data_IF_073268469943
#
_entry.id   IF_073268469943
#
_cell.length_a   1.000
_cell.length_b   1.000
_cell.length_c   1.000
_cell.angle_alpha   90.00
_cell.angle_beta   90.00
_cell.angle_gamma   90.00
#
_symmetry.space_group_name_H-M   'P 1'
#
loop_
_entity.id
_entity.type
_entity.pdbx_description
1 polymer ?
#
# COMPACT_ATOMS: atom_id res chain seq x y z
N UNK A 1 85.21 8.68 -22.53
CA UNK A 1 84.35 8.35 -20.69
C UNK A 1 82.94 8.76 -20.84
N UNK A 2 83.22 9.89 -20.84
CA UNK A 2 82.20 11.27 -20.14
C UNK A 2 80.86 11.24 -21.06
N UNK A 3 80.92 10.63 -22.28
CA UNK A 3 79.35 10.36 -22.73
C UNK A 3 79.06 9.26 -22.64
N UNK A 4 79.54 8.17 -22.40
CA UNK A 4 78.87 6.55 -21.76
C UNK A 4 78.37 7.08 -20.21
N UNK A 5 79.05 8.42 -18.85
CA UNK A 5 78.06 8.35 -18.21
C UNK A 5 77.32 9.37 -18.14
N UNK A 6 77.00 10.57 -18.99
CA UNK A 6 75.93 10.95 -19.34
C UNK A 6 74.55 9.84 -19.58
N UNK A 7 74.74 9.38 -20.64
CA UNK A 7 73.70 8.28 -21.22
C UNK A 7 72.80 7.49 -19.93
N UNK A 8 74.30 7.01 -18.88
CA UNK A 8 74.02 5.68 -18.08
C UNK A 8 72.85 6.57 -17.19
N UNK A 9 73.13 7.92 -16.39
CA UNK A 9 72.28 9.20 -15.95
C UNK A 9 70.99 8.99 -16.63
N UNK A 10 70.69 9.22 -18.12
CA UNK A 10 69.44 9.57 -18.16
C UNK A 10 68.84 7.45 -18.48
N UNK A 11 69.82 6.78 -18.54
CA UNK A 11 68.48 5.65 -18.41
C UNK A 11 68.54 5.55 -16.85
N UNK A 12 69.50 5.87 -16.05
CA UNK A 12 68.73 5.79 -14.41
C UNK A 12 67.56 6.69 -14.25
N UNK A 13 67.57 7.47 -14.67
CA UNK A 13 66.65 8.75 -14.43
C UNK A 13 65.44 8.24 -14.61
N UNK A 14 65.15 7.84 -16.60
CA UNK A 14 63.99 6.93 -16.31
C UNK A 14 63.86 5.86 -16.06
N UNK A 15 64.06 4.54 -15.48
CA UNK A 15 64.14 3.96 -14.38
C UNK A 15 63.67 4.58 -13.53
N UNK A 16 63.95 5.35 -12.81
CA UNK A 16 63.33 5.74 -11.56
C UNK A 16 62.30 6.62 -11.70
N UNK A 17 61.32 7.13 -13.11
CA UNK A 17 60.62 7.32 -13.36
C UNK A 17 59.57 6.21 -13.55
N UNK A 18 60.13 5.19 -15.08
CA UNK A 18 58.90 3.92 -14.51
C UNK A 18 58.99 3.42 -13.25
N UNK A 19 59.85 3.05 -12.27
CA UNK A 19 59.60 2.33 -11.02
C UNK A 19 58.35 3.77 -10.17
N UNK A 20 58.70 5.02 -10.49
CA UNK A 20 57.58 5.88 -9.37
C UNK A 20 56.14 5.57 -10.23
N UNK A 21 56.19 5.19 -11.22
CA UNK A 21 54.89 5.18 -11.89
C UNK A 21 54.44 3.88 -11.55
N UNK A 22 55.22 2.77 -11.33
CA UNK A 22 54.91 0.82 -11.38
C UNK A 22 54.45 1.57 -10.05
N UNK A 23 54.76 2.00 -8.54
CA UNK A 23 54.77 2.40 -7.61
C UNK A 23 53.16 2.94 -7.09
N UNK A 24 53.06 3.95 -7.98
CA UNK A 24 51.86 4.74 -8.21
C UNK A 24 50.67 4.08 -8.43
N UNK A 25 51.08 3.04 -10.03
CA UNK A 25 50.53 1.87 -10.09
C UNK A 25 49.76 0.75 -9.24
N UNK A 26 50.54 0.27 -8.53
CA UNK A 26 50.80 -0.65 -6.93
C UNK A 26 50.05 -0.22 -5.83
N UNK A 27 49.85 1.37 -6.11
CA UNK A 27 48.99 2.02 -5.15
C UNK A 27 47.48 1.56 -5.36
N UNK A 28 47.66 1.57 -6.37
CA UNK A 28 45.84 0.87 -6.84
C UNK A 28 46.21 -0.24 -6.37
N UNK A 29 46.54 -0.84 -5.21
CA UNK A 29 45.79 -1.71 -4.07
C UNK A 29 44.35 -1.25 -4.42
N UNK A 30 43.15 -2.24 -5.00
CA UNK A 30 42.50 -3.23 -4.69
C UNK A 30 41.30 -1.95 -3.58
N UNK A 31 40.82 -1.16 -4.29
CA UNK A 31 39.94 -0.81 -3.91
C UNK A 31 38.62 -1.56 -4.58
N UNK A 32 38.92 -3.24 -3.90
CA UNK A 32 37.72 -3.57 -2.63
C UNK A 32 37.61 -2.55 -1.83
N UNK A 33 36.88 -1.34 -2.53
CA UNK A 33 35.58 -0.86 -2.33
C UNK A 33 34.51 -2.49 -1.46
N UNK A 34 35.49 -2.39 0.22
CA UNK A 34 34.63 -2.85 0.86
C UNK A 34 33.07 -2.22 0.61
N UNK A 35 31.99 -2.80 -0.63
CA UNK A 35 30.97 -2.18 -0.35
C UNK A 35 30.40 -2.43 0.88
N UNK A 36 30.35 -0.59 1.48
CA UNK A 36 30.10 -0.40 2.60
C UNK A 36 28.44 -1.01 2.58
N UNK A 37 28.35 -2.04 3.56
CA UNK A 37 26.96 -2.34 3.81
C UNK A 37 25.83 -1.00 4.42
N UNK A 38 26.23 0.19 3.73
CA UNK A 38 25.20 1.30 3.89
C UNK A 38 24.06 1.01 2.88
N UNK A 39 23.02 0.17 3.40
CA UNK A 39 22.22 -0.89 2.79
C UNK A 39 21.53 1.34 2.01
N UNK A 40 21.22 1.31 1.47
CA UNK A 40 20.76 2.67 0.49
C UNK A 40 18.72 2.26 1.11
N UNK A 41 18.78 1.32 1.67
CA UNK A 41 17.33 1.27 1.44
C UNK A 41 17.20 1.40 3.32
N UNK A 42 16.52 2.20 4.26
CA UNK A 42 16.22 2.03 5.96
C UNK A 42 15.54 0.79 6.27
N UNK A 43 15.80 -0.30 5.91
CA UNK A 43 14.92 -1.70 6.32
C UNK A 43 14.01 -2.33 5.50
N UNK A 44 13.85 -2.00 4.02
CA UNK A 44 13.57 -2.65 3.10
C UNK A 44 13.72 -4.24 2.96
N UNK A 45 12.30 -5.26 2.59
CA UNK A 45 12.57 -6.37 2.31
C UNK A 45 12.10 -6.31 0.77
N UNK A 46 12.77 -6.93 0.28
CA UNK A 46 12.73 -6.65 -1.36
C UNK A 46 12.94 -8.21 -1.94
N UNK A 47 11.52 -9.04 -2.60
CA UNK A 47 11.89 -10.63 -3.06
C UNK A 47 11.62 -10.53 -4.26
N UNK A 48 12.28 -11.03 -4.85
CA UNK A 48 11.61 -11.59 -6.64
C UNK A 48 11.52 -12.99 -6.33
N UNK A 49 10.46 -13.22 -6.46
CA UNK A 49 9.75 -14.57 -6.16
C UNK A 49 10.43 -15.58 -7.23
N UNK A 50 10.85 -16.67 -7.30
CA UNK A 50 11.25 -17.31 -8.66
C UNK A 50 12.47 -16.97 -9.34
N UNK A 51 13.39 -15.97 -8.91
CA UNK A 51 14.54 -15.62 -9.07
C UNK A 51 15.33 -16.21 -8.64
N UNK A 52 16.05 -16.69 -9.58
CA UNK A 52 17.28 -17.72 -9.26
C UNK A 52 18.85 -16.98 -8.29
N UNK A 53 18.78 -15.24 -7.90
CA UNK A 53 19.99 -14.47 -7.90
C UNK A 53 19.04 -13.87 -7.07
N UNK A 54 20.04 -12.68 -6.54
CA UNK A 54 19.84 -11.62 -5.99
C UNK A 54 20.73 -10.24 -6.74
N UNK A 55 19.58 -9.28 -6.86
CA UNK A 55 20.04 -8.37 -7.95
C UNK A 55 20.23 -7.21 -7.21
N UNK A 56 20.29 -5.60 -8.25
CA UNK A 56 19.83 -4.40 -8.23
C UNK A 56 19.44 -3.50 -9.27
N UNK A 57 18.21 -3.84 -8.72
CA UNK A 57 17.68 -3.08 -10.21
C UNK A 57 18.15 -1.46 -10.21
N UNK A 58 18.10 -1.68 -11.67
CA UNK A 58 18.86 0.05 -12.02
C UNK A 58 17.52 1.04 -12.18
N UNK A 59 16.48 0.42 -11.98
CA UNK A 59 15.74 1.43 -12.26
C UNK A 59 14.98 2.22 -11.16
N UNK A 60 14.55 1.54 -10.49
CA UNK A 60 14.00 1.86 -9.21
C UNK A 60 15.43 2.36 -8.24
N UNK A 61 16.81 1.46 -8.31
CA UNK A 61 17.76 1.48 -7.22
C UNK A 61 17.48 0.22 -6.10
N UNK A 62 16.65 -0.35 -6.18
CA UNK A 62 16.28 -1.63 -4.96
C UNK A 62 17.08 -2.62 -5.24
N UNK A 63 17.52 -2.94 -3.91
CA UNK A 63 18.24 -4.24 -4.35
C UNK A 63 17.18 -5.39 -3.82
N UNK A 64 16.84 -6.63 -4.86
CA UNK A 64 16.22 -7.37 -4.78
C UNK A 64 16.80 -8.83 -4.40
N UNK A 65 16.28 -9.61 -3.69
CA UNK A 65 16.75 -10.88 -2.90
C UNK A 65 15.66 -12.32 -3.79
N UNK A 66 16.80 -13.29 -3.81
CA UNK A 66 15.76 -14.64 -3.85
C UNK A 66 14.98 -14.68 -3.05
N UNK A 67 13.89 -15.83 -3.18
CA UNK A 67 12.94 -16.16 -2.34
C UNK A 67 13.13 -17.21 -0.80
N UNK A 68 14.21 -17.62 -1.60
CA UNK A 68 14.70 -19.05 -1.06
C UNK A 68 14.91 -19.41 0.31
N UNK A 69 15.19 -18.17 1.12
CA UNK A 69 15.50 -17.89 2.21
C UNK A 69 14.14 -17.43 3.17
N UNK A 70 12.95 -17.19 2.52
CA UNK A 70 11.59 -16.69 3.02
C UNK A 70 10.81 -17.70 2.84
N UNK A 71 10.64 -19.11 2.05
CA UNK A 71 9.46 -19.91 2.19
C UNK A 71 10.32 -21.22 1.90
N UNK A 72 10.02 -22.32 2.31
CA UNK A 72 10.49 -23.59 2.15
C UNK A 72 9.47 -24.44 0.69
N UNK A 73 8.95 -24.13 0.08
CA UNK A 73 7.82 -25.27 -0.40
C UNK A 73 7.74 -24.19 -1.78
N UNK A 74 7.40 -24.88 -2.91
CA UNK A 74 6.76 -24.29 -4.28
C UNK A 74 7.88 -24.24 -5.11
N UNK A 75 7.48 -23.81 -6.20
CA UNK A 75 8.20 -24.65 -7.76
C UNK A 75 8.35 -22.98 -8.77
N UNK A 76 9.91 -23.12 -8.91
CA UNK A 76 9.83 -21.67 -9.62
C UNK A 76 9.83 -21.39 -10.78
N UNK A 77 8.96 -20.41 -11.65
CA UNK A 77 9.13 -20.58 -13.06
C UNK A 77 8.72 -19.58 -13.79
N UNK A 78 9.86 -19.17 -15.20
CA UNK A 78 9.87 -18.02 -15.43
C UNK A 78 8.17 -17.94 -16.32
N UNK A 79 8.41 -16.45 -15.82
CA UNK A 79 6.64 -15.92 -16.90
C UNK A 79 6.74 -15.53 -17.83
N UNK A 80 5.61 -16.21 -18.88
CA UNK A 80 6.40 -15.88 -20.41
C UNK A 80 5.76 -14.44 -20.39
N UNK A 81 6.01 -13.25 -21.17
CA UNK A 81 5.71 -12.22 -21.45
C UNK A 81 4.62 -12.12 -22.32
N UNK A 82 3.05 -12.59 -22.14
CA UNK A 82 2.03 -12.54 -22.94
C UNK A 82 1.38 -10.73 -23.24
N UNK A 83 2.00 -9.93 -22.93
CA UNK A 83 1.86 -8.56 -22.91
C UNK A 83 3.24 -8.06 -22.73
N UNK A 84 3.56 -6.29 -23.18
CA UNK A 84 4.52 -5.85 -22.67
C UNK A 84 4.19 -5.90 -21.26
N UNK A 85 4.96 -6.35 -20.38
CA UNK A 85 5.09 -5.91 -19.06
C UNK A 85 5.87 -4.92 -18.51
N UNK A 86 7.37 -4.75 -19.91
CA UNK A 86 8.38 -3.61 -19.25
C UNK A 86 7.31 -2.34 -19.26
N UNK A 87 6.64 -2.24 -17.95
CA UNK A 87 6.90 -0.69 -17.11
C UNK A 87 7.84 -0.61 -16.34
N UNK A 88 8.99 0.69 -16.80
CA UNK A 88 9.91 0.76 -16.08
C UNK A 88 10.48 0.56 -14.49
N UNK A 89 8.85 0.54 -13.95
CA UNK A 89 8.78 0.38 -12.47
C UNK A 89 8.43 -0.72 -12.11
N UNK A 90 8.40 -1.83 -12.61
CA UNK A 90 8.59 -3.12 -12.65
C UNK A 90 9.37 -3.77 -12.61
N UNK A 91 10.21 -3.50 -13.24
CA UNK A 91 11.57 -4.24 -13.81
C UNK A 91 12.16 -5.25 -14.14
N UNK A 92 12.47 -6.35 -13.33
CA UNK A 92 13.08 -7.75 -13.42
C UNK A 92 11.02 -8.29 -12.47
N UNK A 93 10.25 -7.94 -11.79
CA UNK A 93 9.62 -8.44 -10.87
C UNK A 93 8.40 -9.48 -11.17
N UNK A 94 7.99 -8.95 -12.75
CA UNK A 94 6.97 -9.69 -13.34
C UNK A 94 7.48 -11.00 -14.44
N UNK A 95 8.72 -11.53 -14.15
CA UNK A 95 9.24 -12.16 -15.56
C UNK A 95 9.85 -13.53 -14.28
N UNK A 96 9.48 -13.46 -13.02
CA UNK A 96 9.68 -15.05 -12.63
C UNK A 96 8.23 -14.79 -11.32
N UNK A 97 8.13 -16.01 -11.34
CA UNK A 97 7.36 -16.34 -10.05
C UNK A 97 7.10 -17.81 -9.54
N UNK A 98 7.28 -17.79 -7.69
CA UNK A 98 7.03 -19.07 -7.11
C UNK A 98 5.51 -19.89 -7.45
N UNK A 99 5.16 -20.67 -7.66
CA UNK A 99 3.77 -21.51 -7.44
C UNK A 99 3.94 -22.68 -6.57
N UNK A 100 2.87 -22.52 -6.29
CA UNK A 100 2.55 -23.83 -4.83
C UNK A 100 1.41 -24.66 -5.00
N UNK A 101 2.04 -25.96 -6.02
CA UNK A 101 0.90 -26.96 -5.98
C UNK A 101 0.30 -27.50 -5.11
N UNK A 102 1.61 -27.80 -3.54
CA UNK A 102 0.92 -28.91 -2.86
C UNK A 102 0.67 -27.54 -1.40
N UNK A 103 -0.17 -28.23 -0.76
CA UNK A 103 -0.25 -27.36 0.30
C UNK A 103 -1.63 -26.55 0.61
N UNK A 104 -2.47 -26.93 1.48
CA UNK A 104 -3.78 -25.54 1.42
C UNK A 104 -3.24 -24.36 1.61
N UNK A 105 -2.37 -24.01 2.31
CA UNK A 105 -1.69 -22.81 3.02
C UNK A 105 -0.33 -22.59 2.54
N UNK A 106 0.55 -21.70 1.95
CA UNK A 106 1.75 -21.45 1.75
C UNK A 106 2.29 -20.41 2.28
N UNK A 107 3.30 -19.91 2.77
CA UNK A 107 3.85 -19.08 3.61
C UNK A 107 5.08 -18.48 3.24
N UNK A 108 5.01 -17.03 3.42
CA UNK A 108 6.35 -16.06 3.22
C UNK A 108 6.41 -15.92 4.84
N UNK A 109 7.98 -15.95 5.31
CA UNK A 109 8.06 -15.66 6.83
C UNK A 109 9.19 -13.81 6.44
N UNK A 110 8.74 -13.08 6.68
CA UNK A 110 8.96 -11.67 6.85
C UNK A 110 9.75 -11.38 8.19
N UNK A 111 10.62 -11.08 8.36
CA UNK A 111 11.31 -10.49 9.62
C UNK A 111 12.08 -8.85 9.59
N UNK A 112 10.98 -7.84 9.65
CA UNK A 112 11.60 -6.65 9.16
C UNK A 112 12.53 -6.25 10.62
N UNK A 113 13.32 -5.44 10.46
CA UNK A 113 14.60 -4.97 11.80
C UNK A 113 13.63 -4.41 12.55
N UNK A 114 12.90 -3.50 12.12
CA UNK A 114 12.05 -2.79 13.54
C UNK A 114 11.10 -3.42 14.28
N UNK A 115 10.79 -4.83 13.71
CA UNK A 115 9.96 -5.75 14.39
C UNK A 115 9.12 -5.52 14.75
N UNK A 116 8.19 -5.50 15.98
CA UNK A 116 6.90 -5.10 15.76
C UNK A 116 6.32 -4.17 16.08
N UNK A 117 5.14 -3.66 16.47
CA UNK A 117 4.55 -2.09 16.79
C UNK A 117 5.05 -1.00 16.18
N UNK A 118 5.51 -1.57 14.52
CA UNK A 118 5.80 -1.13 13.51
C UNK A 118 5.26 -0.83 12.44
N UNK A 119 4.80 0.24 11.42
CA UNK A 119 3.66 0.35 10.63
C UNK A 119 4.66 -0.04 9.22
N UNK A 120 4.34 -1.10 8.54
CA UNK A 120 4.34 -1.62 7.57
C UNK A 120 3.84 -1.33 6.10
N UNK A 121 4.14 -1.04 5.11
CA UNK A 121 3.34 -1.10 3.48
C UNK A 121 3.95 -2.31 3.07
N UNK A 122 2.82 -3.61 2.91
CA UNK A 122 3.55 -4.50 2.36
C UNK A 122 2.91 -4.71 0.78
N UNK A 123 3.29 -5.30 0.27
CA UNK A 123 2.87 -4.93 -1.29
C UNK A 123 3.33 -6.49 -2.11
N UNK A 124 2.30 -7.44 -3.05
CA UNK A 124 2.38 -8.69 -2.86
C UNK A 124 1.68 -8.36 -4.69
N UNK A 125 2.96 -9.04 -5.67
CA UNK A 125 2.76 -9.08 -7.06
C UNK A 125 2.38 -9.95 -7.65
N UNK A 126 1.50 -10.52 -8.49
CA UNK A 126 1.09 -11.27 -9.46
C UNK A 126 1.16 -11.44 -10.56
N UNK A 127 2.10 -12.39 -11.46
CA UNK A 127 1.86 -12.18 -13.40
C UNK A 127 2.03 -13.32 -13.32
N UNK A 128 0.60 -13.84 -14.30
CA UNK A 128 0.58 -15.62 -14.24
C UNK A 128 1.41 -15.62 -15.46
N UNK A 129 1.44 -15.13 -16.79
CA UNK A 129 2.46 -15.13 -18.23
C UNK A 129 1.71 -16.89 -18.28
N UNK A 130 1.03 -17.23 -18.28
CA UNK A 130 0.13 -18.70 -18.55
C UNK A 130 1.75 -19.51 -18.30
N UNK A 131 2.34 -19.96 -16.85
CA UNK A 131 3.63 -20.15 -16.43
C UNK A 131 3.10 -21.83 -16.54
N UNK A 132 2.04 -22.34 -16.57
CA UNK A 132 1.24 -23.75 -16.40
C UNK A 132 0.71 -24.40 -17.59
N UNK A 133 0.78 -23.58 -18.44
CA UNK A 133 0.31 -23.28 -20.04
C UNK A 133 -1.46 -24.22 -19.81
N UNK A 134 -1.90 -23.51 -19.31
CA UNK A 134 -3.71 -24.37 -18.49
C UNK A 134 -4.46 -22.84 -19.64
N UNK A 135 -3.74 -21.53 -19.54
CA UNK A 135 -4.61 -20.95 -20.06
C UNK A 135 -5.80 -20.22 -18.80
N UNK A 136 -5.84 -20.46 -17.72
CA UNK A 136 -6.64 -19.88 -16.44
C UNK A 136 -5.98 -19.56 -15.34
N UNK A 137 -6.45 -18.50 -15.14
CA UNK A 137 -5.31 -17.58 -14.04
C UNK A 137 -6.26 -18.40 -12.70
N UNK A 138 -5.47 -18.75 -12.06
CA UNK A 138 -5.42 -19.02 -10.52
C UNK A 138 -6.65 -18.03 -9.77
N UNK A 139 -7.52 -18.68 -8.57
CA UNK A 139 -8.06 -17.48 -8.03
C UNK A 139 -7.84 -18.13 -6.47
N UNK A 140 -7.46 -17.43 -5.53
CA UNK A 140 -6.80 -17.53 -4.40
C UNK A 140 -6.69 -16.61 -3.51
N UNK A 141 -6.53 -16.96 -1.96
CA UNK A 141 -6.66 -15.54 -0.99
C UNK A 141 -5.58 -15.45 -0.33
N UNK A 142 -5.03 -13.88 -0.06
CA UNK A 142 -3.87 -13.24 0.17
C UNK A 142 -4.37 -13.43 2.10
N UNK A 143 -3.57 -13.80 2.51
CA UNK A 143 -3.33 -12.97 4.27
C UNK A 143 -2.42 -12.98 4.65
N UNK A 144 -2.19 -12.05 6.22
CA UNK A 144 -1.47 -11.47 6.80
C UNK A 144 -1.54 -11.95 8.27
N UNK A 145 -0.73 -13.26 8.57
CA UNK A 145 -1.04 -14.06 10.06
C UNK A 145 -1.92 -14.47 9.55
N UNK A 146 -3.23 -14.32 10.57
CA UNK A 146 -4.35 -15.37 10.29
C UNK A 146 -5.56 -14.15 9.49
N UNK A 147 -5.02 -13.06 9.49
CA UNK A 147 -6.37 -12.08 9.16
C UNK A 147 -6.12 -12.14 7.35
N UNK A 148 -7.54 -12.19 6.95
CA UNK A 148 -7.58 -11.76 5.69
C UNK A 148 -7.23 -10.77 4.76
N UNK A 149 -6.64 -10.86 3.51
CA UNK A 149 -6.12 -9.45 3.16
C UNK A 149 -7.11 -9.14 2.20
N UNK A 150 -6.71 -10.25 0.78
CA UNK A 150 -7.54 -10.17 -1.10
C UNK A 150 -7.95 -11.39 -1.02
N UNK A 151 -8.34 -11.23 -1.97
CA UNK A 151 -8.82 -12.27 -2.63
C UNK A 151 -8.18 -12.11 -4.75
N UNK A 152 -6.99 -12.64 -4.67
CA UNK A 152 -5.98 -12.33 -5.63
C UNK A 152 -6.71 -13.09 -7.04
N UNK A 153 -7.35 -12.12 -8.10
CA UNK A 153 -7.80 -12.29 -9.31
C UNK A 153 -7.49 -11.24 -10.26
N UNK A 154 -6.36 -12.00 -11.50
CA UNK A 154 -5.54 -10.76 -11.73
C UNK A 154 -6.92 -10.42 -13.11
N UNK A 155 -7.36 -10.81 -13.52
CA UNK A 155 -8.50 -10.29 -14.84
C UNK A 155 -7.86 -9.49 -15.83
N UNK A 156 -6.46 -9.15 -15.73
CA UNK A 156 -5.65 -8.68 -16.68
C UNK A 156 -4.64 -9.65 -16.26
N UNK A 157 -3.12 -8.76 -17.02
CA UNK A 157 -1.71 -9.67 -17.10
C UNK A 157 -0.98 -9.38 -15.80
N UNK A 158 -1.21 -8.47 -14.52
CA UNK A 158 -0.44 -8.39 -13.74
C UNK A 158 -1.54 -7.51 -12.41
N UNK A 159 -1.74 -8.07 -10.86
CA UNK A 159 -2.31 -7.89 -10.35
C UNK A 159 -1.21 -7.39 -8.79
N UNK A 160 -2.10 -6.46 -8.47
CA UNK A 160 -1.37 -5.71 -7.49
C UNK A 160 -1.90 -5.76 -6.18
N UNK A 161 -1.80 -6.26 -4.87
CA UNK A 161 -2.24 -5.99 -3.74
C UNK A 161 -1.67 -5.40 -2.72
N UNK A 162 -2.22 -4.99 -2.07
CA UNK A 162 -1.09 -3.88 -1.06
C UNK A 162 -2.09 -3.93 0.42
N UNK A 163 -1.45 -4.07 1.61
CA UNK A 163 -2.01 -3.87 2.79
C UNK A 163 -0.87 -2.80 3.65
N UNK A 164 -1.30 -2.00 4.70
CA UNK A 164 -0.76 -1.94 5.78
C UNK A 164 -0.85 -2.00 6.87
N UNK A 165 0.05 -2.69 7.70
CA UNK A 165 -0.04 -3.51 9.11
C UNK A 165 1.09 -3.00 10.08
N UNK A 166 0.64 -3.09 11.10
CA UNK A 166 1.16 -3.19 12.38
C UNK A 166 0.98 -4.56 13.09
N UNK A 167 2.86 -5.35 13.06
CA UNK A 167 2.50 -6.48 13.43
C UNK A 167 2.67 -6.40 15.24
N UNK A 168 2.32 -7.28 15.85
CA UNK A 168 2.13 -7.80 17.42
C UNK A 168 3.40 -8.61 17.75
N UNK A 169 3.94 -9.40 16.62
CA UNK A 169 4.70 -10.00 16.80
C UNK A 169 6.11 -9.55 15.77
N UNK A 170 7.75 -10.40 15.99
CA UNK A 170 8.67 -9.68 15.12
C UNK A 170 8.73 -10.37 14.13
N UNK A 171 7.67 -10.90 13.49
CA UNK A 171 7.95 -12.34 12.37
C UNK A 171 6.30 -11.80 11.56
N UNK A 172 6.06 -11.32 10.63
CA UNK A 172 4.99 -11.50 9.73
C UNK A 172 5.04 -12.82 8.60
N UNK A 173 3.93 -12.86 8.78
CA UNK A 173 3.70 -14.29 7.94
C UNK A 173 2.81 -14.13 6.56
N UNK A 174 3.17 -13.84 5.43
CA UNK A 174 2.13 -13.46 4.03
C UNK A 174 1.85 -14.67 3.42
N UNK A 175 1.00 -15.05 3.15
CA UNK A 175 0.26 -16.09 3.55
C UNK A 175 -0.74 -16.39 2.13
N UNK A 176 -0.50 -17.30 1.10
CA UNK A 176 -1.15 -17.74 0.43
C UNK A 176 -2.18 -19.11 0.09
N UNK A 177 -3.25 -18.97 0.02
CA UNK A 177 -4.77 -20.19 0.52
C UNK A 177 -5.04 -19.94 -0.55
N UNK A 178 -5.09 -21.65 -0.59
CA UNK A 178 -5.66 -22.37 -2.44
C UNK A 178 -7.33 -22.38 -2.34
N UNK A 179 -7.71 -21.81 -3.17
CA UNK A 179 -9.30 -22.35 -3.68
C UNK A 179 -9.54 -23.37 -4.52
N UNK A 180 -10.92 -23.53 -4.84
CA UNK A 180 -11.20 -24.35 -5.91
C UNK A 180 -10.43 -24.10 -6.86
N UNK A 181 -9.84 -22.67 -7.25
CA UNK A 181 -9.63 -22.75 -9.00
C UNK A 181 -8.26 -22.56 -9.25
N UNK A 182 -6.73 -23.76 -9.50
CA UNK A 182 -5.84 -23.50 -10.10
C UNK A 182 -4.40 -23.35 -9.26
N UNK A 183 -3.60 -23.06 -8.99
CA UNK A 183 -2.44 -22.96 -8.32
C UNK A 183 -2.01 -21.58 -8.04
N UNK A 184 -2.33 -21.25 -6.00
CA UNK A 184 -1.71 -19.92 -6.30
C UNK A 184 -0.22 -19.61 -6.34
N UNK A 185 0.15 -18.34 -6.43
CA UNK A 185 1.41 -18.16 -6.88
C UNK A 185 1.74 -16.67 -6.65
N UNK A 186 3.04 -15.97 -6.54
CA UNK A 186 3.21 -14.93 -6.44
C UNK A 186 4.77 -14.78 -7.33
N UNK A 187 4.73 -13.66 -7.57
CA UNK A 187 5.65 -13.05 -8.32
C UNK A 187 7.05 -12.23 -7.89
N UNK A 188 6.10 -11.14 -6.97
CA UNK A 188 7.39 -10.49 -6.16
C UNK A 188 6.56 -10.51 -4.54
N UNK A 189 7.47 -10.06 -3.85
CA UNK A 189 6.86 -9.51 -2.11
C UNK A 189 7.88 -8.32 -1.77
N UNK A 190 7.14 -7.27 -1.23
CA UNK A 190 8.03 -6.37 -0.65
C UNK A 190 7.16 -5.43 0.66
N UNK A 191 8.14 -5.06 1.49
CA UNK A 191 8.06 -4.72 2.67
C UNK A 191 8.65 -3.38 2.42
N UNK A 192 7.65 -2.12 3.34
CA UNK A 192 8.33 -1.05 3.12
C UNK A 192 8.04 -0.47 5.04
N UNK A 193 9.01 0.03 5.55
CA UNK A 193 8.85 0.51 6.94
C UNK A 193 8.52 1.89 6.64
N UNK A 194 7.23 2.17 7.46
CA UNK A 194 6.64 3.33 7.59
C UNK A 194 6.58 4.23 8.94
N UNK A 195 6.62 5.97 9.23
CA UNK A 195 6.46 6.15 10.09
C UNK A 195 5.37 5.96 10.91
N UNK A 196 5.53 5.42 12.34
CA UNK A 196 4.38 5.20 13.15
C UNK A 196 2.97 6.40 12.76
N UNK A 197 4.10 7.28 13.07
CA UNK A 197 2.89 8.78 12.85
C UNK A 197 2.03 8.97 12.06
N UNK A 198 1.99 7.94 10.88
CA UNK A 198 1.35 8.10 9.40
C UNK A 198 0.06 7.04 9.43
N UNK A 199 -1.09 7.30 8.53
CA UNK A 199 -1.90 6.39 8.89
C UNK A 199 -2.92 5.95 9.83
N UNK A 200 -3.02 7.04 11.02
CA UNK A 200 -3.58 7.16 12.21
C UNK A 200 -4.86 6.94 11.52
N UNK A 201 -5.80 6.05 12.21
CA UNK A 201 -7.29 5.77 12.23
C UNK A 201 -7.92 6.14 13.21
N UNK A 202 -9.20 6.68 13.13
CA UNK A 202 -10.38 7.05 13.85
C UNK A 202 -11.06 5.93 15.50
N UNK A 203 -10.40 4.41 14.78
CA UNK A 203 -10.58 3.73 15.07
C UNK A 203 -9.37 2.50 15.74
N UNK A 204 -8.67 2.98 16.30
CA UNK A 204 -7.29 2.65 16.74
C UNK A 204 -7.13 1.25 17.25
N UNK A 205 -6.58 0.53 16.74
CA UNK A 205 -6.34 -0.82 16.75
C UNK A 205 -4.82 -1.37 16.86
N UNK A 206 -4.80 -2.21 18.38
CA UNK A 206 -3.51 -2.57 18.31
C UNK A 206 -2.83 -3.78 16.98
N UNK A 207 -3.77 -4.37 15.81
CA UNK A 207 -3.68 -4.97 14.55
C UNK A 207 -4.41 -4.39 13.22
N UNK A 208 -4.01 -3.03 13.19
CA UNK A 208 -4.64 -1.75 12.51
C UNK A 208 -4.24 -2.54 10.91
N UNK A 209 -5.11 -2.92 9.99
CA UNK A 209 -4.82 -3.44 8.65
C UNK A 209 -5.57 -2.16 7.89
N UNK A 210 -4.98 -1.60 6.84
CA UNK A 210 -5.12 -1.06 6.13
C UNK A 210 -5.05 -1.29 4.50
N UNK A 211 -6.27 -2.11 4.25
CA UNK A 211 -5.74 -2.26 2.38
C UNK A 211 -5.94 -1.23 1.40
N UNK A 212 -5.24 -0.85 0.83
CA UNK A 212 -4.80 -0.24 -0.24
C UNK A 212 -5.84 -0.04 -1.29
N UNK A 213 -6.80 0.83 -1.37
CA UNK A 213 -7.81 1.13 -3.00
C UNK A 213 -6.98 1.60 -3.74
N UNK A 214 -6.55 3.10 -3.41
CA UNK A 214 -5.34 3.74 -4.18
C UNK A 214 -4.66 4.54 -3.49
N UNK A 215 -3.51 5.64 -4.68
CA UNK A 215 -2.85 6.13 -3.90
C UNK A 215 -3.36 7.27 -5.23
N UNK A 216 -3.64 8.20 -5.42
CA UNK A 216 -3.97 8.77 -6.75
C UNK A 216 -3.73 10.35 -6.44
N UNK A 217 -2.32 10.49 -7.50
CA UNK A 217 -2.26 11.74 -8.11
C UNK A 217 -3.20 12.60 -8.97
N UNK A 218 -3.93 13.36 -8.91
CA UNK A 218 -5.32 14.04 -9.64
C UNK A 218 -4.85 15.49 -10.60
N UNK A 219 -3.56 15.72 -10.51
CA UNK A 219 -3.23 16.71 -11.40
C UNK A 219 -2.10 16.50 -11.94
N UNK A 220 -1.34 15.67 -12.11
CA UNK A 220 -0.07 15.04 -13.10
C UNK A 220 -0.69 14.55 -14.14
N UNK A 221 0.12 15.29 -15.32
CA UNK A 221 -0.18 15.05 -16.70
C UNK A 221 0.83 13.74 -17.28
N UNK A 222 1.46 13.53 -16.86
CA UNK A 222 2.64 12.27 -16.97
C UNK A 222 1.87 10.82 -16.52
N UNK A 223 1.32 10.40 -17.49
CA UNK A 223 0.45 9.22 -17.23
C UNK A 223 1.14 7.60 -16.90
N UNK A 224 2.48 8.17 -17.49
CA UNK A 224 3.40 7.10 -17.51
C UNK A 224 4.09 6.58 -16.11
N UNK A 225 4.08 7.66 -15.04
CA UNK A 225 4.97 7.47 -14.06
C UNK A 225 4.14 7.24 -12.79
N UNK A 226 4.36 5.67 -11.82
CA UNK A 226 3.97 5.34 -10.81
C UNK A 226 5.29 6.28 -9.96
N UNK A 227 4.92 7.61 -9.75
CA UNK A 227 6.04 8.22 -8.33
C UNK A 227 6.27 7.05 -7.48
N UNK A 228 7.09 6.31 -7.33
CA UNK A 228 7.85 5.28 -6.39
C UNK A 228 9.01 5.97 -6.24
N UNK A 229 9.76 4.57 -5.19
CA UNK A 229 10.98 5.14 -4.74
C UNK A 229 12.06 5.13 -6.04
N UNK A 230 13.11 5.92 -6.06
CA UNK A 230 13.55 6.82 -5.06
C UNK A 230 12.81 8.06 -4.66
N UNK A 231 11.42 8.67 -5.10
CA UNK A 231 11.40 9.54 -5.06
C UNK A 231 10.32 9.71 -4.08
N UNK A 232 9.33 8.52 -3.49
CA UNK A 232 8.56 8.60 -2.70
C UNK A 232 10.15 7.47 -1.66
N UNK A 233 9.84 8.17 -0.25
CA UNK A 233 11.12 7.51 0.91
C UNK A 233 10.00 6.32 1.52
N UNK A 234 8.68 6.33 1.00
CA UNK A 234 8.08 5.06 1.46
C UNK A 234 7.75 4.00 0.36
N UNK A 235 7.82 4.04 -0.75
CA UNK A 235 8.12 3.30 -2.00
C UNK A 235 6.25 3.38 -2.27
N UNK A 236 5.45 4.25 -2.23
CA UNK A 236 3.94 4.23 -2.52
C UNK A 236 3.78 4.07 -4.11
N UNK A 237 2.79 4.05 -4.62
CA UNK A 237 2.17 3.74 -5.98
C UNK A 237 1.78 4.58 -6.32
N UNK A 238 1.92 5.88 -6.40
CA UNK A 238 0.98 7.04 -7.19
C UNK A 238 0.52 6.68 -8.37
N UNK A 239 -0.80 6.97 -8.60
CA UNK A 239 -1.38 6.42 -10.07
C UNK A 239 -2.07 8.36 -9.86
N UNK A 240 -1.63 8.36 -11.62
CA UNK A 240 -2.48 9.19 -11.86
C UNK A 240 -3.48 9.23 -12.48
N UNK A 241 -4.89 10.26 -12.24
CA UNK A 241 -6.17 9.92 -12.53
C UNK A 241 -6.55 11.46 -13.11
N UNK A 242 -7.58 11.22 -14.13
CA UNK A 242 -7.95 12.38 -15.14
C UNK A 242 -9.14 12.35 -14.23
N UNK A 243 -9.97 13.67 -13.94
CA UNK A 243 -11.24 13.67 -12.69
C UNK A 243 -12.05 15.08 -13.97
N UNK A 244 -13.18 14.73 -14.56
CA UNK A 244 -13.83 15.46 -15.08
C UNK A 244 -14.39 17.22 -14.36
N UNK A 245 -14.02 18.38 -15.31
CA UNK A 245 -14.33 19.72 -14.97
C UNK A 245 -13.36 19.81 -13.20
N UNK A 246 -12.13 18.80 -12.85
CA UNK A 246 -10.76 19.30 -12.67
C UNK A 246 -9.80 19.96 -13.11
N UNK A 247 -9.12 21.16 -13.10
CA UNK A 247 -8.10 22.15 -13.94
C UNK A 247 -7.15 22.05 -12.86
N UNK A 248 -5.93 21.97 -13.64
CA UNK A 248 -4.97 21.45 -13.72
C UNK A 248 -4.20 23.50 -12.87
N UNK A 249 -3.13 23.11 -11.93
CA UNK A 249 -2.33 23.89 -11.38
C UNK A 249 -0.99 23.19 -11.23
N UNK A 250 0.07 23.66 -12.02
CA UNK A 250 1.37 23.60 -11.87
C UNK A 250 2.09 24.57 -11.05
N UNK A 251 2.83 24.44 -9.82
CA UNK A 251 4.16 25.02 -9.28
C UNK A 251 5.55 25.09 -9.97
N UNK A 252 5.97 26.16 -9.99
CA UNK A 252 6.85 26.86 -10.60
C UNK A 252 8.53 26.49 -9.60
N UNK A 253 8.05 25.65 -8.32
CA UNK A 253 9.08 25.31 -7.50
C UNK A 253 8.69 24.22 -7.24
N UNK A 254 9.68 23.05 -6.23
CA UNK A 254 9.78 21.80 -6.36
C UNK A 254 9.79 21.92 -4.90
N UNK A 255 8.81 21.47 -3.66
CA UNK A 255 8.94 20.80 -2.76
C UNK A 255 10.10 19.68 -2.58
N UNK A 256 11.01 19.92 -1.86
CA UNK A 256 11.38 18.54 -1.43
C UNK A 256 11.33 18.02 0.00
N UNK A 257 10.65 16.80 0.15
CA UNK A 257 10.25 16.74 1.14
C UNK A 257 11.17 16.15 2.54
N UNK A 258 12.21 16.07 2.38
CA UNK A 258 13.02 15.83 3.21
C UNK A 258 12.94 17.58 3.50
N UNK A 259 12.55 17.81 3.51
CA UNK A 259 12.98 19.88 4.03
C UNK A 259 11.39 20.09 4.62
N UNK A 260 10.29 19.49 4.68
CA UNK A 260 9.06 19.35 5.23
C UNK A 260 8.66 18.97 6.61
N UNK A 261 7.94 19.32 7.44
CA UNK A 261 7.52 18.95 9.09
C UNK A 261 6.55 17.91 8.87
N UNK A 262 5.89 17.60 7.45
CA UNK A 262 4.56 16.61 7.02
C UNK A 262 5.61 15.37 7.16
N UNK A 263 4.73 14.50 8.26
CA UNK A 263 5.48 12.89 8.39
C UNK A 263 5.27 12.00 6.87
N UNK A 264 3.82 12.25 6.23
CA UNK A 264 4.09 11.81 4.96
C UNK A 264 4.54 11.63 3.46
N UNK A 265 5.59 12.86 3.53
CA UNK A 265 6.90 12.87 3.03
C UNK A 265 6.21 12.57 1.46
N UNK A 266 5.16 13.32 0.89
CA UNK A 266 4.86 13.07 -0.75
C UNK A 266 5.92 13.36 -1.78
N UNK A 267 6.27 12.74 -2.56
CA UNK A 267 7.20 12.68 -3.45
C UNK A 267 7.03 13.79 -4.36
N UNK A 268 8.13 15.02 -4.34
CA UNK A 268 8.22 16.40 -5.16
C UNK A 268 7.20 16.59 -6.40
N UNK A 269 7.47 15.46 -7.22
CA UNK A 269 6.02 14.89 -8.18
C UNK A 269 4.50 15.16 -8.11
N UNK A 270 4.26 14.90 -6.99
CA UNK A 270 2.69 14.44 -6.36
C UNK A 270 2.67 16.14 -5.85
N UNK A 271 3.48 16.82 -5.16
CA UNK A 271 3.13 17.91 -4.76
C UNK A 271 3.13 19.13 -5.56
N UNK A 272 3.74 18.87 -6.77
CA UNK A 272 4.66 19.94 -7.82
C UNK A 272 3.23 20.61 -8.54
N UNK A 273 2.10 19.67 -8.30
CA UNK A 273 0.45 19.90 -9.25
C UNK A 273 -0.09 19.71 -8.16
N UNK A 274 -1.55 20.43 -8.74
CA UNK A 274 -2.94 20.43 -7.73
C UNK A 274 -4.05 20.85 -8.69
N UNK A 275 -4.87 19.49 -8.92
CA UNK A 275 -6.29 19.99 -9.41
C UNK A 275 -6.61 21.42 -9.22
N UNK A 276 -7.90 22.39 -9.20
CA UNK A 276 -8.41 23.47 -8.85
C UNK A 276 -10.02 23.29 -9.44
N UNK A 277 -10.57 24.00 -8.37
CA UNK A 277 -12.26 24.00 -9.08
C UNK A 277 -11.99 25.49 -10.33
N UNK A 278 -13.33 25.22 -10.97
CA UNK A 278 -13.65 26.43 -11.98
C UNK A 278 -12.96 27.46 -11.49
N UNK A 279 -13.75 27.79 -10.32
CA UNK A 279 -13.61 29.53 -9.47
C UNK A 279 -13.91 29.14 -8.02
N UNK A 280 -14.14 30.25 -6.93
CA UNK A 280 -14.66 30.09 -5.31
C UNK A 280 -16.04 29.65 -5.33
N UNK A 281 -17.08 29.67 -6.39
CA UNK A 281 -18.62 29.01 -6.18
C UNK A 281 -18.55 27.72 -6.46
N UNK A 282 -17.48 26.96 -6.56
CA UNK A 282 -17.60 25.61 -7.54
C UNK A 282 -16.49 24.85 -6.76
N UNK A 283 -16.78 23.54 -6.50
CA UNK A 283 -16.11 22.39 -5.47
C UNK A 283 -15.50 21.55 -6.62
N UNK A 284 -14.58 20.96 -5.72
CA UNK A 284 -13.67 20.07 -6.42
C UNK A 284 -14.77 18.74 -5.69
N UNK A 285 -15.62 17.91 -6.70
CA UNK A 285 -16.15 16.85 -6.34
C UNK A 285 -15.84 15.60 -7.00
N UNK A 286 -15.60 14.68 -6.06
CA UNK A 286 -15.20 13.10 -6.54
C UNK A 286 -16.01 12.29 -6.09
N UNK A 287 -16.51 11.33 -7.50
CA UNK A 287 -17.34 10.21 -6.70
C UNK A 287 -16.64 9.12 -7.20
N UNK A 288 -16.00 8.38 -6.85
CA UNK A 288 -14.83 6.73 -6.96
C UNK A 288 -15.85 5.93 -7.61
N UNK A 289 -17.21 5.98 -7.39
CA UNK A 289 -18.23 5.09 -8.35
C UNK A 289 -18.61 5.16 -9.98
N UNK A 290 -18.16 6.53 -9.36
CA UNK A 290 -18.29 7.02 -11.18
C UNK A 290 -16.59 6.63 -12.14
N UNK A 291 -16.45 6.19 -11.56
CA UNK A 291 -14.42 5.43 -12.29
C UNK A 291 -14.91 3.93 -12.07
N UNK A 292 -14.59 3.49 -10.68
CA UNK A 292 -14.66 2.22 -10.62
C UNK A 292 -15.84 1.64 -10.02
N UNK A 293 -16.15 0.51 -10.34
CA UNK A 293 -17.67 -0.02 -9.45
C UNK A 293 -16.85 -1.42 -9.03
N UNK A 294 -15.85 -1.33 -7.97
CA UNK A 294 -14.97 -2.38 -7.35
C UNK A 294 -15.89 -2.24 -6.23
N UNK A 295 -15.73 -1.50 -5.13
CA UNK A 295 -15.80 -1.32 -3.94
C UNK A 295 -16.72 -2.31 -3.26
N UNK A 296 -16.52 -2.71 -1.88
CA UNK A 296 -17.25 -3.82 -1.37
C UNK A 296 -18.59 -2.35 -0.50
N UNK A 297 -19.45 -2.42 -0.60
CA UNK A 297 -20.65 -1.47 -0.03
C UNK A 297 -20.69 -1.95 1.34
N UNK A 298 -20.44 -2.72 2.18
CA UNK A 298 -20.53 -3.42 3.46
C UNK A 298 -19.01 -2.91 4.27
N UNK A 299 -18.01 -2.10 3.58
CA UNK A 299 -16.79 -2.41 4.54
C UNK A 299 -16.86 -0.46 4.72
N UNK A 300 -16.02 -0.22 5.26
CA UNK A 300 -15.53 1.16 5.78
C UNK A 300 -14.11 1.73 5.04
N UNK A 301 -14.17 2.88 5.06
CA UNK A 301 -13.31 3.42 3.94
C UNK A 301 -12.66 4.38 4.75
N UNK A 302 -11.08 4.84 4.60
CA UNK A 302 -10.55 5.86 4.94
C UNK A 302 -10.10 6.71 3.57
N UNK A 303 -10.21 8.32 3.56
CA UNK A 303 -9.86 8.78 2.60
C UNK A 303 -8.92 9.77 3.76
N UNK A 304 -7.22 10.39 2.88
CA UNK A 304 -6.56 10.80 3.19
C UNK A 304 -6.63 11.82 2.34
N UNK A 305 -6.32 12.54 2.48
CA UNK A 305 -6.21 14.35 1.74
C UNK A 305 -5.21 14.73 1.78
N UNK A 306 -4.67 15.06 0.65
CA UNK A 306 -2.88 15.60 0.87
C UNK A 306 -2.76 17.29 -0.21
N UNK A 307 -2.38 18.03 0.40
CA UNK A 307 -2.56 19.68 -0.36
C UNK A 307 -1.12 20.06 0.24
N UNK A 308 -0.40 21.05 -1.37
CA UNK A 308 0.36 21.99 -0.82
C UNK A 308 -0.06 23.14 -1.94
N UNK A 309 -0.12 24.54 -0.92
CA UNK A 309 -0.09 26.00 -1.42
C UNK A 309 1.24 25.81 -2.56
N UNK A 310 1.06 25.76 -3.67
CA UNK A 310 1.91 25.88 -5.21
C UNK A 310 1.65 27.15 -5.97
N UNK A 311 0.66 27.97 -5.54
CA UNK A 311 0.42 29.55 -6.29
C UNK A 311 1.28 30.42 -5.06
N UNK A 312 2.07 31.47 -5.38
CA UNK A 312 2.23 32.60 -4.46
C UNK A 312 1.53 33.48 -4.76
N UNK A 313 0.31 33.64 -3.52
CA UNK A 313 -0.64 34.48 -3.23
C UNK A 313 -0.11 35.50 -3.43
N UNK A 314 -1.15 36.62 -3.48
CA UNK A 314 -0.52 38.28 -3.02
C UNK A 314 -0.58 38.09 -1.08
N UNK A 315 0.02 39.28 -0.32
CA UNK A 315 -0.07 39.30 0.62
C UNK A 315 -1.38 39.57 1.34
N UNK A 316 -1.21 39.11 2.87
CA UNK A 316 -2.89 39.38 2.88
C UNK A 316 -3.86 37.98 2.33
N UNK A 317 -3.48 37.31 0.98
CA UNK A 317 -4.56 36.43 -0.21
C UNK A 317 -4.10 34.94 1.16
N UNK A 318 -5.24 33.75 1.09
CA UNK A 318 -4.56 32.56 1.71
C UNK A 318 -5.98 31.74 0.79
N UNK A 319 -5.71 30.68 0.85
CA UNK A 319 -6.77 29.17 0.17
C UNK A 319 -7.07 28.62 1.24
N UNK A 320 -8.40 29.01 1.83
CA UNK A 320 -8.76 28.19 2.50
C UNK A 320 -10.09 27.41 2.33
N UNK A 321 -10.50 25.99 2.43
CA UNK A 321 -10.80 25.47 1.86
C UNK A 321 -11.71 24.40 3.26
N UNK A 322 -12.69 24.05 2.63
CA UNK A 322 -14.03 22.69 4.04
C UNK A 322 -13.76 21.30 2.70
N UNK A 323 -13.68 20.05 3.58
CA UNK A 323 -13.73 18.98 3.25
C UNK A 323 -15.04 18.46 3.79
N UNK A 324 -15.88 17.99 2.59
CA UNK A 324 -17.03 17.21 3.48
C UNK A 324 -17.09 15.65 2.67
N UNK A 325 -17.69 15.02 3.31
CA UNK A 325 -17.97 13.58 3.27
C UNK A 325 -19.33 13.04 1.98
N UNK A 326 -19.54 11.90 1.66
CA UNK A 326 -20.88 11.73 1.33
C UNK A 326 -21.46 12.10 2.48
N UNK A 327 -23.15 12.95 2.02
CA UNK A 327 -24.38 13.52 2.73
C UNK A 327 -23.49 14.80 3.34
N UNK A 328 -22.73 15.00 2.72
CA UNK A 328 -22.09 16.61 3.55
C UNK A 328 -21.49 16.74 5.05
N UNK A 329 -21.07 15.45 5.13
CA UNK A 329 -20.27 15.29 6.47
C UNK A 329 -18.83 15.80 6.63
N UNK A 330 -18.70 16.60 7.37
CA UNK A 330 -17.84 17.62 7.26
C UNK A 330 -16.43 17.21 7.83
N UNK A 331 -15.23 16.92 7.75
CA UNK A 331 -14.20 16.07 7.82
C UNK A 331 -13.50 16.98 9.27
N UNK A 332 -13.42 17.96 9.32
CA UNK A 332 -12.83 19.41 9.99
C UNK A 332 -13.78 20.07 10.51
N UNK A 333 -13.65 20.54 11.45
CA UNK A 333 -14.65 21.41 12.12
C UNK A 333 -14.49 22.98 11.91
N UNK A 334 -13.05 22.94 11.45
CA UNK A 334 -12.31 24.26 11.20
C UNK A 334 -11.65 24.26 9.43
N UNK A 335 -12.15 25.52 8.92
CA UNK A 335 -11.80 25.28 7.20
C UNK A 335 -10.15 25.32 7.49
N UNK A 336 -9.55 24.47 6.42
CA UNK A 336 -7.95 24.07 6.17
C UNK A 336 -7.42 25.25 5.51
N UNK A 337 -6.22 25.93 5.77
CA UNK A 337 -5.89 27.21 5.44
C UNK A 337 -4.26 26.84 5.30
N UNK A 338 -4.45 26.89 4.02
CA UNK A 338 -2.66 26.08 3.39
C UNK A 338 -1.67 27.61 2.94
N UNK A 339 -0.46 27.31 3.73
CA UNK A 339 0.69 27.74 3.50
C UNK A 339 1.55 27.61 2.56
N UNK A 340 2.42 28.31 1.92
CA UNK A 340 2.95 28.18 0.51
C UNK A 340 3.82 27.21 0.62
N UNK A 341 4.07 26.71 -0.28
CA UNK A 341 5.46 25.00 -0.54
C UNK A 341 5.05 24.63 1.02
N UNK A 342 4.01 24.75 2.01
CA UNK A 342 4.03 23.81 3.02
C UNK A 342 2.69 22.87 3.43
N UNK A 343 3.29 21.68 2.78
CA UNK A 343 2.24 20.16 2.40
C UNK A 343 2.00 19.90 3.72
N UNK A 344 0.47 19.80 3.00
CA UNK A 344 -0.21 19.42 4.63
C UNK A 344 -1.51 17.94 4.08
N UNK A 345 -1.33 17.05 5.26
CA UNK A 345 -2.07 15.53 5.24
C UNK A 345 -3.00 15.87 6.31
N UNK A 346 -4.60 15.84 5.38
CA UNK A 346 -5.60 15.41 6.25
C UNK A 346 -5.99 13.86 6.43
N UNK A 347 -5.48 13.50 7.78
CA UNK A 347 -6.18 12.18 7.87
C UNK A 347 -7.84 12.36 8.33
N UNK A 348 -7.92 10.65 7.67
CA UNK A 348 -9.52 10.72 8.47
C UNK A 348 -9.87 11.15 9.84
N UNK A 349 -10.99 11.63 10.09
CA UNK A 349 -11.61 11.98 11.12
C UNK A 349 -12.88 10.64 11.58
N UNK A 350 -13.54 10.47 10.60
CA UNK A 350 -14.27 9.34 10.04
C UNK A 350 -14.21 8.75 8.84
N UNK A 351 -15.20 7.39 8.99
CA UNK A 351 -14.94 6.43 7.93
C UNK A 351 -16.32 6.97 6.83
N UNK A 352 -16.38 6.85 5.66
CA UNK A 352 -17.24 6.36 5.03
C UNK A 352 -17.36 4.79 4.64
N UNK A 353 -18.86 5.03 4.68
CA UNK A 353 -19.61 3.56 4.44
C UNK A 353 -20.83 3.60 2.72
N UNK A 354 -20.17 2.72 2.41
CA UNK A 354 -20.86 2.24 1.06
C UNK A 354 -20.33 3.01 -0.08
N UNK A 355 -20.32 4.27 -0.03
CA UNK A 355 -19.84 5.63 -1.27
C UNK A 355 -18.58 6.13 -0.74
N UNK A 356 -17.45 6.26 -1.55
CA UNK A 356 -16.46 7.10 -1.29
C UNK A 356 -16.88 8.21 -2.43
N UNK A 357 -17.55 9.38 -1.72
CA UNK A 357 -17.64 10.75 -2.24
C UNK A 357 -16.96 11.90 -1.35
N UNK A 358 -16.84 12.68 -1.82
CA UNK A 358 -15.89 14.08 -1.26
C UNK A 358 -16.27 15.27 -2.14
N UNK A 359 -16.45 16.43 -1.02
CA UNK A 359 -16.33 17.81 -1.67
C UNK A 359 -15.19 18.41 -0.94
N UNK A 360 -14.77 19.30 -1.87
CA UNK A 360 -14.25 20.71 -1.42
C UNK A 360 -14.26 21.78 -2.14
N UNK A 361 -14.84 22.43 -0.93
CA UNK A 361 -15.53 23.87 -1.35
C UNK A 361 -14.15 25.49 -0.32
N UNK A 362 -14.03 26.34 -1.00
CA UNK A 362 -13.85 27.49 -1.14
C UNK A 362 -14.61 27.81 0.48
N UNK A 363 -14.08 28.00 1.20
CA UNK A 363 -14.66 28.99 2.73
C UNK A 363 -14.67 30.52 2.38
N UNK A 364 -15.62 31.22 2.86
CA UNK A 364 -16.41 32.81 2.10
C UNK A 364 -15.05 33.42 2.41
N UNK A 365 -14.18 33.42 3.77
CA UNK A 365 -12.92 34.21 3.60
C UNK A 365 -11.59 33.80 2.48
N UNK A 366 -11.80 32.23 2.09
CA UNK A 366 -11.14 31.86 0.81
C UNK A 366 -10.70 33.30 -0.25
N UNK A 367 -9.18 33.18 -0.27
CA UNK A 367 -9.26 34.39 -1.93
C UNK A 367 -9.41 33.90 -3.24
N UNK A 368 -9.05 32.30 -3.36
CA UNK A 368 -8.71 31.66 -4.27
C UNK A 368 -9.46 30.59 -4.35
N UNK A 369 -10.01 29.80 -5.28
CA UNK A 369 -10.52 28.23 -5.36
C UNK A 369 -10.06 27.19 -4.08
N UNK A 370 -10.66 26.49 -4.19
CA UNK A 370 -10.15 24.70 -3.70
C UNK A 370 -9.19 24.69 -4.37
N UNK A 371 -8.32 23.80 -4.31
CA UNK A 371 -7.30 22.82 -4.26
C UNK A 371 -6.98 21.76 -4.04
N UNK A 372 -6.71 20.72 -4.87
CA UNK A 372 -6.42 19.21 -4.06
C UNK A 372 -5.02 18.46 -4.84
N UNK A 373 -3.78 18.14 -4.24
CA UNK A 373 -2.66 17.45 -4.91
C UNK A 373 -3.08 16.03 -5.49
N UNK A 374 -3.08 14.98 -3.76
CA UNK A 374 -3.44 13.95 -3.79
C UNK A 374 -4.35 13.69 -2.97
N UNK A 375 -5.39 12.49 -2.83
CA UNK A 375 -5.83 11.84 -1.98
C UNK A 375 -5.42 10.20 -1.99
N UNK A 376 -5.45 9.53 -0.55
CA UNK A 376 -5.66 8.24 -0.94
C UNK A 376 -6.70 7.62 0.10
N UNK A 377 -6.70 6.59 -0.88
CA UNK A 377 -8.29 5.37 -0.53
C UNK A 377 -7.82 4.20 0.28
N UNK A 378 -8.00 4.23 1.43
CA UNK A 378 -7.91 2.39 2.18
C UNK A 378 -9.40 2.55 3.29
N UNK A 379 -9.20 0.40 2.46
CA UNK A 379 -10.33 -0.03 3.42
C UNK A 379 -9.93 -0.12 4.42
N UNK A 380 -10.68 -0.36 5.73
CA UNK A 380 -10.36 -0.47 6.86
C UNK A 380 -10.68 -1.82 7.55
N UNK A 381 -10.08 -2.88 7.48
CA UNK A 381 -9.93 -4.16 7.25
C UNK A 381 -10.64 -4.73 8.86
N UNK A 382 -12.12 -4.50 9.30
CA UNK A 382 -13.11 -4.98 10.48
C UNK A 382 -12.93 -7.05 10.16
N UNK A 383 -12.79 -7.59 11.25
CA UNK A 383 -12.34 -8.82 11.40
C UNK A 383 -13.91 -9.34 10.47
N UNK A 384 -14.47 -9.65 9.69
CA UNK A 384 -15.86 -10.00 9.21
C UNK A 384 -15.58 -11.57 9.89
N UNK A 385 -16.76 -11.53 10.75
CA UNK A 385 -17.05 -12.73 11.54
C UNK A 385 -18.30 -13.71 10.43
N UNK A 386 -17.20 -14.28 9.34
CA UNK A 386 -18.23 -15.27 8.89
C UNK A 386 -19.22 -15.52 9.21
N UNK A 387 -20.21 -15.16 9.75
CA UNK A 387 -21.64 -16.17 10.20
C UNK A 387 -21.80 -16.78 8.92
N UNK A 388 -21.40 -17.92 9.03
CA UNK A 388 -21.36 -19.30 8.17
C UNK A 388 -23.26 -19.10 8.38
N UNK A 389 -23.78 -19.30 7.47
CA UNK A 389 -25.45 -19.31 7.27
C UNK A 389 -25.59 -20.68 7.85
N UNK A 390 -26.76 -20.86 9.17
CA UNK A 390 -26.73 -22.69 9.25
C UNK A 390 -27.78 -22.89 8.34
N UNK A 391 -27.38 -23.07 7.37
CA UNK A 391 -28.16 -24.01 6.32
C UNK A 391 -26.83 -25.29 5.98
N UNK A 392 -27.53 -25.99 7.03
CA UNK A 392 -26.50 -27.86 6.73
C UNK A 392 -24.95 -27.56 7.70
N UNK A 393 -25.32 -27.54 8.97
CA UNK A 393 -25.23 -28.85 9.80
C UNK A 393 -26.10 -29.20 10.59
N UNK A 394 -26.33 -30.48 10.54
CA UNK A 394 -27.05 -31.45 11.42
C UNK A 394 -26.44 -32.01 12.00
N UNK A 395 -26.58 -31.96 14.04
CA UNK A 395 -26.13 -32.73 14.74
C UNK A 395 -24.55 -32.36 15.26
N UNK A 396 -24.56 -32.15 16.77
CA UNK A 396 -23.64 -31.95 17.82
C UNK A 396 -22.40 -31.39 17.44
N UNK A 397 -22.76 -30.13 18.27
CA UNK A 397 -21.48 -29.45 19.03
C UNK A 397 -21.34 -29.19 20.83
N UNK A 398 -20.63 -30.68 21.07
CA UNK A 398 -20.47 -30.39 22.43
C UNK A 398 -19.36 -29.21 22.47
N UNK A 399 -19.66 -28.23 23.04
CA UNK A 399 -18.54 -27.55 24.37
C UNK A 399 -17.05 -27.17 23.93
N UNK A 400 -16.92 -25.70 24.25
CA UNK A 400 -16.00 -25.38 25.08
C UNK A 400 -15.97 -23.94 25.07
N UNK A 401 -16.67 -23.09 25.96
CA UNK A 401 -15.93 -21.88 26.32
C UNK A 401 -16.08 -22.31 27.95
N UNK A 402 -14.44 -22.06 28.48
CA UNK A 402 -14.60 -21.11 30.12
C UNK A 402 -13.69 -19.84 29.83
N UNK A 403 -13.82 -19.04 29.74
CA UNK A 403 -13.78 -18.13 31.35
C UNK A 403 -12.51 -17.50 31.36
N UNK A 404 -12.79 -15.81 31.06
CA UNK A 404 -12.05 -15.35 32.38
C UNK A 404 -12.11 -14.07 32.46
N UNK A 405 -13.17 -13.42 33.55
CA UNK A 405 -13.45 -12.56 33.89
C UNK A 405 -14.41 -12.33 35.56
N UNK A 406 -14.06 -12.72 36.48
CA UNK A 406 -14.84 -12.86 37.38
C UNK A 406 -14.93 -11.27 38.15
N UNK A 407 -16.52 -11.42 38.34
CA UNK A 407 -17.21 -10.66 39.73
C UNK A 407 -17.74 -11.22 39.70
N UNK A 408 -18.32 -11.39 41.34
CA UNK A 408 -18.96 -12.27 41.97
C UNK A 408 -20.34 -11.23 42.03
N UNK A 409 -21.45 -11.46 41.77
CA UNK A 409 -23.05 -10.94 42.06
C UNK A 409 -23.79 -11.92 42.40
N UNK A 410 -24.21 -12.62 43.93
CA UNK A 410 -24.95 -13.74 44.40
C UNK A 410 -26.45 -13.27 43.75
N UNK A 411 -27.36 -14.02 43.14
CA UNK A 411 -28.52 -13.92 43.01
C UNK A 411 -29.33 -15.26 43.14
N UNK A 412 -29.89 -15.17 44.06
CA UNK A 412 -30.53 -16.36 44.24
C UNK A 412 -31.78 -17.44 43.23
N UNK A 413 -31.48 -18.31 42.72
CA UNK A 413 -32.75 -18.76 41.77
C UNK A 413 -33.55 -19.52 42.65
N UNK A 414 -34.60 -19.42 42.75
CA UNK A 414 -35.74 -20.21 43.34
C UNK A 414 -36.32 -20.72 42.37
N UNK A 415 -36.63 -21.93 41.57
CA UNK A 415 -37.66 -22.25 40.81
C UNK A 415 -38.85 -22.89 41.27
N UNK A 416 -40.14 -22.69 40.55
CA UNK A 416 -41.26 -23.31 40.85
C UNK A 416 -41.39 -24.19 39.30
N UNK A 417 -41.65 -25.54 40.13
CA UNK A 417 -42.35 -26.80 39.15
C UNK A 417 -43.65 -26.40 38.55
N UNK A 418 -44.00 -26.65 36.98
CA UNK A 418 -45.36 -27.16 37.00
C UNK A 418 -45.27 -28.47 35.95
N UNK A 419 -46.11 -29.56 36.77
CA UNK A 419 -46.64 -30.94 35.66
C UNK A 419 -47.61 -30.51 34.51
N UNK A 420 -47.43 -31.58 33.79
CA UNK A 420 -48.70 -31.55 33.24
C UNK A 420 -48.88 -31.29 31.71
N UNK A 421 -49.18 -32.43 31.07
CA UNK A 421 -49.30 -32.89 29.56
C UNK A 421 -51.06 -32.03 28.49
N UNK A 422 -51.37 -32.74 27.89
CA UNK A 422 -50.97 -31.68 26.47
C UNK A 422 -52.77 -30.86 26.07
N UNK A 423 -52.84 -30.18 25.50
CA UNK A 423 -54.14 -29.93 24.79
C UNK A 423 -54.61 -28.08 23.57
N UNK A 424 -54.54 -28.26 22.56
CA UNK A 424 -54.89 -27.25 22.07
C UNK A 424 -54.12 -26.31 21.48
N UNK A 425 -54.66 -26.27 20.00
CA UNK A 425 -55.31 -25.24 18.63
C UNK A 425 -54.01 -24.33 18.89
N UNK A 426 -53.44 -23.99 17.49
CA UNK A 426 -52.97 -22.56 16.68
C UNK A 426 -54.03 -21.93 15.89
N UNK A 427 -54.43 -21.35 16.21
CA UNK A 427 -55.01 -20.01 15.79
C UNK A 427 -54.29 -18.85 14.94
N UNK A 428 -53.89 -18.78 13.31
CA UNK A 428 -53.61 -18.00 12.80
C UNK A 428 -55.09 -16.88 12.38
N UNK A 429 -54.83 -15.67 12.77
CA UNK A 429 -55.51 -14.44 11.88
C UNK A 429 -54.95 -13.81 10.62
N UNK A 430 -55.75 -13.98 9.56
CA UNK A 430 -55.53 -12.93 8.61
C UNK A 430 -55.65 -11.71 9.07
N UNK A 431 -56.08 -10.36 7.96
CA UNK A 431 -55.60 -10.85 6.30
C UNK A 431 -56.12 -8.88 6.49
N UNK A 432 -55.07 -8.05 5.57
CA UNK A 432 -55.63 -7.34 4.42
C UNK A 432 -54.92 -6.95 3.17
N UNK A 433 -54.92 -6.74 2.03
CA UNK A 433 -54.81 -6.40 0.67
C UNK A 433 -54.31 -4.86 0.23
N UNK A 434 -53.53 -5.09 -0.63
CA UNK A 434 -53.88 -4.14 -1.64
C UNK A 434 -53.05 -4.30 -2.97
N UNK A 435 -53.84 -3.85 -4.13
CA UNK A 435 -53.41 -4.15 -5.28
C UNK A 435 -52.59 -3.49 -5.99
N UNK A 436 -51.67 -3.89 -6.74
CA UNK A 436 -50.77 -3.58 -7.93
C UNK A 436 -52.10 -3.23 -9.60
N UNK A 437 -52.30 -1.87 -9.83
CA UNK A 437 -52.32 -1.79 -11.58
C UNK A 437 -51.07 -0.59 -11.93
#
# INVERSE_FOLDING_TARGET
MERALQWNIVWLSLWLAFVQVLLNAHNTVVHARKLSTDDPHPGFISIDCGSPNDYLDEESGIWYQSDTNFTETGTNTKVVPNANLDYPYFGGLLNTLRSFPEGKRNCYTLKPKQGKNHKYLIRAYFAYGNYDGKNQTPIFDLYVGVNYWDTVNLGKYYYISEIIHTPTTDTIHVCLVKTVVGIPFISALELRPLNNSIYQTPLPSSQSLLINQGMFDVASTNIATHSRYKDDIYDRLWRTINVPYWYQLNGSVDIDPATTNDPYKLPSQVLRSAAQSYNLSYSLNFDYDSIWKDLDLSSLYYVYFHFAEIEKLPDGHKRIMNISLYNDQTVLSVPVTLEYLEPVTISPQYSTQSFVQFSITAASQSAVPPILNAFELMLFWTSKVHTISPTYIGKEIHVFQRTMLGTELAATLTKPTIQGSPHCKCTLPGNLNLSFN
#
